data_IF_440584906958
#
_entry.id   IF_440584906958
#
_cell.length_a   1.000
_cell.length_b   1.000
_cell.length_c   1.000
_cell.angle_alpha   90.00
_cell.angle_beta   90.00
_cell.angle_gamma   90.00
#
_symmetry.space_group_name_H-M   'P 1'
#
loop_
_entity.id
_entity.type
_entity.pdbx_description
1 polymer ?
#
# COMPACT_ATOMS: atom_id res chain seq x y z
N UNK A 1 -39.39 6.50 -16.52
CA UNK A 1 -38.18 6.87 -16.59
C UNK A 1 -37.88 7.25 -15.35
N UNK A 2 -37.58 5.99 -14.61
CA UNK A 2 -37.26 6.13 -13.52
C UNK A 2 -36.38 7.01 -12.51
N UNK A 3 -37.19 8.22 -11.91
CA UNK A 3 -36.00 8.68 -10.80
C UNK A 3 -35.06 8.14 -9.58
N UNK A 4 -33.63 7.91 -10.65
CA UNK A 4 -32.87 7.32 -9.66
C UNK A 4 -32.62 8.42 -8.69
N UNK A 5 -32.75 8.10 -7.84
CA UNK A 5 -32.94 8.77 -6.53
C UNK A 5 -31.29 9.04 -6.04
N UNK A 6 -30.87 10.61 -6.06
CA UNK A 6 -29.66 10.88 -5.45
C UNK A 6 -29.53 10.96 -3.89
N UNK A 7 -29.43 9.85 -3.89
CA UNK A 7 -28.60 8.95 -2.49
C UNK A 7 -27.46 10.42 -1.96
N UNK A 8 -28.82 10.62 -1.73
CA UNK A 8 -27.06 11.99 -1.21
C UNK A 8 -26.77 11.71 0.50
N UNK A 9 -25.88 11.03 0.23
CA UNK A 9 -25.00 10.54 1.66
C UNK A 9 -24.53 11.87 1.98
N UNK A 10 -24.55 12.12 3.44
CA UNK A 10 -23.64 13.09 3.83
C UNK A 10 -22.47 13.13 3.67
N UNK A 11 -21.30 13.90 4.04
CA UNK A 11 -19.79 13.93 4.31
C UNK A 11 -19.37 12.84 5.08
N UNK A 12 -20.40 12.89 6.42
CA UNK A 12 -20.25 12.17 7.93
C UNK A 12 -20.73 10.77 7.40
N UNK A 13 -21.29 10.72 6.91
CA UNK A 13 -22.18 9.10 6.37
C UNK A 13 -20.80 8.26 5.57
N UNK A 14 -20.43 9.29 4.49
CA UNK A 14 -19.53 8.48 3.23
C UNK A 14 -18.16 8.33 4.27
N UNK A 15 -17.57 9.35 5.17
CA UNK A 15 -16.30 9.28 5.98
C UNK A 15 -16.70 7.80 6.94
N UNK A 16 -17.45 7.53 7.61
CA UNK A 16 -17.57 6.69 8.71
C UNK A 16 -18.19 5.50 7.61
N UNK A 17 -18.34 5.54 5.99
CA UNK A 17 -18.78 4.05 5.72
C UNK A 17 -17.69 3.98 5.02
N UNK A 18 -16.56 4.55 4.84
CA UNK A 18 -15.31 4.23 4.31
C UNK A 18 -14.65 4.21 5.50
N UNK A 19 -14.22 4.61 6.87
CA UNK A 19 -13.79 3.69 7.79
C UNK A 19 -14.33 2.59 8.08
N UNK A 20 -15.51 2.27 8.41
CA UNK A 20 -16.13 0.74 8.04
C UNK A 20 -15.76 -0.27 7.21
N UNK A 21 -15.51 0.17 5.79
CA UNK A 21 -15.33 -0.81 4.56
C UNK A 21 -13.72 -1.27 5.06
N UNK A 22 -12.72 -0.13 5.88
CA UNK A 22 -11.35 -0.45 5.54
C UNK A 22 -11.03 -1.19 6.77
N UNK A 23 -12.08 -2.08 7.96
CA UNK A 23 -12.20 -2.41 9.10
C UNK A 23 -10.77 -3.69 8.35
N UNK A 24 -11.76 -4.79 7.60
CA UNK A 24 -10.66 -6.18 7.15
C UNK A 24 -9.56 -5.98 6.89
N UNK A 25 -9.04 -4.83 6.19
CA UNK A 25 -7.58 -4.71 5.69
C UNK A 25 -6.76 -4.13 7.27
N UNK A 26 -7.64 -3.39 7.57
CA UNK A 26 -6.79 -2.86 9.14
C UNK A 26 -6.79 -3.80 9.71
N UNK A 27 -7.46 -4.58 10.06
CA UNK A 27 -7.30 -6.11 11.15
C UNK A 27 -6.02 -6.99 10.35
N UNK A 28 -5.27 -7.04 8.99
CA UNK A 28 -4.57 -7.56 8.40
C UNK A 28 -3.42 -6.73 8.90
N UNK A 29 -3.02 -5.19 8.66
CA UNK A 29 -2.57 -4.39 9.03
C UNK A 29 -2.02 -4.41 10.08
N UNK A 30 -2.59 -4.58 11.58
CA UNK A 30 -2.37 -4.62 12.89
C UNK A 30 -0.57 -5.56 12.75
N UNK A 31 -0.92 -6.73 12.67
CA UNK A 31 0.55 -7.20 12.82
C UNK A 31 1.50 -6.46 12.48
N UNK A 32 1.57 -5.90 11.03
CA UNK A 32 2.96 -5.37 10.40
C UNK A 32 2.97 -4.44 10.85
N UNK A 33 1.91 -3.20 11.60
CA UNK A 33 2.50 -2.29 12.26
C UNK A 33 3.41 -2.43 13.55
N UNK A 34 2.65 -3.43 14.25
CA UNK A 34 3.55 -3.57 15.57
C UNK A 34 4.78 -4.49 15.45
N UNK A 35 5.11 -5.07 14.05
CA UNK A 35 6.59 -5.54 13.63
C UNK A 35 7.59 -4.51 12.84
N UNK A 36 6.93 -3.43 12.57
CA UNK A 36 7.51 -2.56 11.76
C UNK A 36 8.14 -1.58 13.05
N UNK A 37 7.29 -1.15 14.32
CA UNK A 37 7.78 -0.61 15.17
C UNK A 37 8.80 -1.35 15.85
N UNK A 38 8.88 -2.71 15.89
CA UNK A 38 9.77 -3.63 16.66
C UNK A 38 11.05 -3.79 15.89
N UNK A 39 10.92 -3.80 15.14
CA UNK A 39 12.26 -3.43 14.29
C UNK A 39 12.83 -2.57 13.40
N UNK A 40 12.56 -1.42 13.75
CA UNK A 40 13.04 -0.14 13.25
C UNK A 40 14.06 0.25 14.33
N UNK A 41 13.92 -0.19 15.30
CA UNK A 41 15.42 0.25 16.11
C UNK A 41 16.63 -0.81 16.01
N UNK A 42 16.20 -1.90 16.00
CA UNK A 42 17.41 -3.05 15.45
C UNK A 42 17.53 -2.83 14.02
N UNK A 43 17.52 -2.00 13.15
CA UNK A 43 18.07 -1.62 12.21
C UNK A 43 18.67 -0.89 11.74
N UNK A 44 18.32 0.47 13.07
CA UNK A 44 19.57 1.38 13.12
C UNK A 44 18.59 2.68 13.47
N UNK A 45 17.67 2.73 13.57
CA UNK A 45 16.78 3.52 13.46
C UNK A 45 16.17 4.58 14.78
N UNK A 46 16.70 5.95 14.99
CA UNK A 46 16.40 6.31 16.40
C UNK A 46 14.54 6.07 15.99
N UNK A 47 14.25 6.24 17.85
CA UNK A 47 12.65 6.43 18.24
C UNK A 47 11.94 7.04 17.52
N UNK A 48 12.47 8.19 17.57
CA UNK A 48 12.14 9.71 16.67
C UNK A 48 12.21 9.11 14.99
N UNK A 49 13.24 8.63 14.67
CA UNK A 49 13.24 8.72 13.36
C UNK A 49 11.98 7.55 12.85
N UNK A 50 11.58 6.58 13.37
CA UNK A 50 11.20 5.37 13.13
C UNK A 50 9.18 5.79 13.21
N UNK A 51 9.38 6.71 14.52
CA UNK A 51 7.86 7.59 14.21
C UNK A 51 7.61 8.28 12.88
N UNK A 52 8.96 9.38 12.66
CA UNK A 52 9.15 10.22 11.35
C UNK A 52 8.95 9.64 10.24
N UNK A 53 9.33 8.09 9.82
CA UNK A 53 9.72 7.02 9.00
C UNK A 53 7.62 7.18 9.02
N UNK A 54 7.37 6.08 9.92
CA UNK A 54 5.65 6.12 10.15
C UNK A 54 4.83 6.87 10.38
N UNK A 55 4.95 8.30 10.19
CA UNK A 55 4.03 9.48 9.48
C UNK A 55 4.23 10.09 8.20
N UNK A 56 5.29 10.23 8.01
CA UNK A 56 5.75 11.03 6.84
C UNK A 56 5.62 9.88 5.57
N UNK A 57 6.26 8.54 5.43
CA UNK A 57 6.54 7.55 4.56
C UNK A 57 5.48 7.29 4.48
N UNK A 58 4.47 6.65 5.03
CA UNK A 58 3.21 6.02 5.52
C UNK A 58 3.20 5.00 4.04
N UNK A 59 4.30 4.15 4.14
CA UNK A 59 3.98 3.08 2.89
C UNK A 59 4.73 1.78 3.63
N UNK A 60 3.92 0.97 4.03
CA UNK A 60 4.21 -0.39 4.65
C UNK A 60 4.99 -1.01 4.05
N UNK A 61 5.36 -1.60 2.77
CA UNK A 61 6.24 -2.47 2.06
C UNK A 61 7.81 -1.25 2.22
N UNK A 62 7.65 -0.10 1.40
CA UNK A 62 9.02 0.61 1.44
C UNK A 62 9.44 0.94 2.81
N UNK A 63 9.02 1.02 3.60
CA UNK A 63 9.34 1.31 5.52
C UNK A 63 9.82 -0.25 5.55
N UNK A 64 9.68 -1.23 5.37
CA UNK A 64 10.16 -2.63 5.78
C UNK A 64 11.51 -3.16 4.48
N UNK A 65 11.32 -2.72 3.49
CA UNK A 65 12.82 -2.15 2.71
C UNK A 65 13.55 -1.54 2.91
N UNK A 66 13.42 -0.14 3.41
CA UNK A 66 14.52 0.54 4.22
C UNK A 66 14.81 -0.11 5.25
N UNK A 67 13.99 -0.49 6.17
CA UNK A 67 14.67 -1.38 7.69
C UNK A 67 15.42 -2.44 7.27
N UNK A 68 15.29 -3.24 6.41
CA UNK A 68 15.85 -4.30 5.66
C UNK A 68 17.76 -3.72 5.14
N UNK A 69 17.71 -2.80 4.61
CA UNK A 69 18.44 -1.96 3.90
C UNK A 69 19.56 -1.12 4.98
N UNK A 70 18.86 -0.74 5.51
CA UNK A 70 19.42 0.06 6.56
C UNK A 70 19.97 -1.14 8.05
N UNK A 71 19.23 -2.10 7.97
CA UNK A 71 20.38 -3.06 8.80
C UNK A 71 21.52 -3.67 7.87
N UNK A 72 21.70 -3.48 6.83
CA UNK A 72 22.87 -4.21 6.32
C UNK A 72 23.61 -2.90 6.43
N UNK A 73 23.71 -1.89 6.80
CA UNK A 73 24.47 -0.45 6.04
C UNK A 73 24.31 -0.19 4.99
N UNK A 74 23.40 -0.09 4.44
CA UNK A 74 23.30 0.30 2.63
C UNK A 74 23.17 2.15 2.30
N UNK A 75 24.12 2.52 1.60
CA UNK A 75 24.10 3.85 1.28
C UNK A 75 22.56 4.55 1.42
N UNK A 76 22.58 5.71 1.97
CA UNK A 76 21.16 5.97 1.67
C UNK A 76 20.39 6.63 0.52
N UNK A 77 21.36 7.18 -0.12
CA UNK A 77 20.86 7.52 -1.84
C UNK A 77 20.62 6.17 -2.20
N UNK A 78 20.68 4.71 -1.90
CA UNK A 78 20.14 3.37 -2.39
C UNK A 78 18.95 3.27 -1.66
N UNK A 79 18.72 3.42 -0.32
CA UNK A 79 17.28 3.23 -0.31
C UNK A 79 16.58 4.40 -0.23
N UNK A 80 16.92 5.67 -1.15
CA UNK A 80 15.83 6.35 -1.38
C UNK A 80 15.67 5.98 -2.72
N UNK A 81 16.53 5.59 -3.53
CA UNK A 81 16.35 5.19 -4.81
C UNK A 81 14.98 3.66 -4.72
N UNK A 82 15.93 2.71 -3.83
CA UNK A 82 15.43 1.64 -4.08
C UNK A 82 13.35 1.68 -3.44
N UNK A 83 13.15 2.44 -2.30
CA UNK A 83 11.80 3.02 -2.12
C UNK A 83 11.29 3.87 -2.90
N UNK A 84 11.96 5.12 -3.44
CA UNK A 84 11.23 5.24 -4.41
C UNK A 84 10.50 4.42 -5.33
N UNK A 85 11.24 3.55 -6.29
CA UNK A 85 11.20 2.59 -7.26
C UNK A 85 10.41 1.96 -6.72
N UNK A 86 9.34 1.63 -5.34
CA UNK A 86 8.62 0.38 -5.01
C UNK A 86 7.13 1.70 -5.12
N UNK A 87 7.34 2.59 -4.30
CA UNK A 87 6.34 3.91 -4.38
C UNK A 87 5.77 4.25 -5.41
N UNK A 88 6.54 3.82 -6.85
CA UNK A 88 6.07 3.89 -8.23
C UNK A 88 4.52 3.65 -8.31
N UNK A 89 4.35 2.18 -7.36
CA UNK A 89 2.39 1.95 -7.62
C UNK A 89 1.66 3.60 -7.55
N UNK A 90 2.43 3.98 -6.53
CA UNK A 90 1.21 4.93 -6.06
C UNK A 90 1.16 5.68 -6.63
N UNK A 91 1.54 6.01 -8.01
CA UNK A 91 1.66 6.74 -9.40
C UNK A 91 0.28 6.16 -10.18
N UNK A 92 0.92 5.25 -10.23
CA UNK A 92 -0.16 4.19 -10.58
C UNK A 92 -1.78 4.20 -10.62
N UNK A 93 -1.95 3.79 -8.93
CA UNK A 93 -2.98 4.30 -8.60
C UNK A 93 -3.45 5.64 -8.16
N UNK A 94 -3.17 6.73 -8.22
CA UNK A 94 -3.41 8.00 -8.70
C UNK A 94 -3.72 8.25 -9.98
N UNK A 95 -3.40 8.21 -11.06
CA UNK A 95 -3.70 7.76 -12.31
C UNK A 95 -5.01 7.09 -12.54
N UNK A 96 -5.11 5.69 -12.02
CA UNK A 96 -6.46 5.41 -11.84
C UNK A 96 -7.64 6.08 -11.36
N UNK A 97 -7.02 6.94 -10.26
CA UNK A 97 -8.19 7.68 -9.67
C UNK A 97 -8.31 9.00 -9.94
N UNK A 98 -7.22 9.41 -10.46
CA UNK A 98 -7.69 10.74 -11.51
C UNK A 98 -9.09 11.29 -12.11
N UNK A 99 -9.36 10.05 -12.52
CA UNK A 99 -10.35 10.70 -13.92
C UNK A 99 -12.01 10.93 -12.62
N UNK A 100 -11.75 10.27 -11.17
CA UNK A 100 -12.82 10.50 -10.23
C UNK A 100 -12.63 11.56 -9.80
N UNK A 101 -11.07 12.16 -9.29
CA UNK A 101 -10.66 13.49 -7.75
C UNK A 101 -10.64 14.56 -9.12
N UNK A 102 -10.55 14.74 -10.30
CA UNK A 102 -9.72 15.62 -11.22
C UNK A 102 -10.43 16.95 -10.52
N UNK A 103 -12.31 17.03 -10.29
CA UNK A 103 -12.81 17.91 -10.32
C UNK A 103 -12.34 18.81 -8.72
N UNK A 104 -12.03 18.43 -7.61
CA UNK A 104 -11.50 18.30 -6.17
C UNK A 104 -10.84 19.63 -6.76
N UNK A 105 -11.02 20.11 -5.01
CA UNK A 105 -9.64 21.86 -4.80
C UNK A 105 -8.67 20.46 -4.72
N UNK A 106 -7.53 21.52 -4.98
CA UNK A 106 -5.82 21.21 -4.77
C UNK A 106 -5.76 20.29 -3.35
N UNK A 107 -6.34 21.47 -2.44
CA UNK A 107 -6.01 20.86 -1.12
C UNK A 107 -6.83 19.09 -0.97
N UNK A 108 -7.66 18.98 -1.60
CA UNK A 108 -8.30 17.43 -1.52
C UNK A 108 -7.33 16.77 -2.11
N UNK A 109 -6.68 17.04 -3.39
CA UNK A 109 -5.92 16.03 -4.35
C UNK A 109 -4.97 15.70 -3.38
N UNK A 110 -4.04 17.08 -2.35
CA UNK A 110 -2.88 16.28 -1.35
C UNK A 110 -3.28 15.67 -0.83
N UNK A 111 -4.66 15.56 0.26
CA UNK A 111 -5.09 14.90 1.44
C UNK A 111 -4.96 13.85 0.82
N UNK A 112 -5.72 13.80 -0.37
CA UNK A 112 -6.14 11.77 -0.76
C UNK A 112 -4.83 11.33 -0.96
N UNK A 113 -4.22 12.25 -1.67
CA UNK A 113 -2.54 11.77 -2.38
C UNK A 113 -1.64 11.67 -1.38
N UNK A 114 -1.77 12.06 -0.16
CA UNK A 114 -0.53 11.63 1.10
C UNK A 114 -1.09 10.34 1.64
N UNK A 115 -2.30 10.31 1.54
CA UNK A 115 -2.37 8.99 2.43
C UNK A 115 -3.51 7.87 1.94
N UNK A 116 -2.93 8.29 0.62
CA UNK A 116 -3.36 6.89 -0.84
C UNK A 116 -1.92 6.14 -0.59
N UNK A 117 -2.92 4.43 0.01
CA UNK A 117 -1.57 3.51 0.51
C UNK A 117 -2.66 2.26 -0.26
N UNK A 118 -2.01 1.04 -0.59
CA UNK A 118 -2.36 0.14 -1.79
C UNK A 118 -4.23 -0.59 -1.02
N UNK A 119 -4.39 -0.47 0.31
CA UNK A 119 -5.42 -0.96 0.76
C UNK A 119 -6.70 0.37 0.76
N UNK A 120 -6.16 1.39 1.09
CA UNK A 120 -7.00 2.44 0.77
C UNK A 120 -7.50 3.00 -0.75
N UNK A 121 -6.33 2.51 -1.44
CA UNK A 121 -6.66 2.60 -3.14
C UNK A 121 -7.84 0.82 -3.11
N UNK A 122 -7.48 -0.24 -2.53
CA UNK A 122 -8.31 -1.48 -2.86
C UNK A 122 -9.92 -1.33 -2.56
N UNK A 123 -10.00 -0.18 -1.27
CA UNK A 123 -11.43 0.16 -0.84
C UNK A 123 -11.56 1.55 -1.79
N UNK A 124 -11.30 2.46 -1.99
CA UNK A 124 -11.47 3.64 -2.71
C UNK A 124 -11.99 3.35 -4.32
N UNK A 125 -11.67 2.81 -4.68
CA UNK A 125 -11.66 2.59 -6.37
C UNK A 125 -13.12 1.85 -6.75
N UNK A 126 -13.23 0.58 -5.42
CA UNK A 126 -14.29 0.26 -5.36
C UNK A 126 -16.05 1.03 -5.24
N UNK A 127 -15.52 1.86 -4.25
CA UNK A 127 -16.72 2.76 -3.97
C UNK A 127 -16.91 3.60 -5.21
N UNK A 128 -15.52 4.15 -6.08
CA UNK A 128 -16.00 5.10 -7.26
C UNK A 128 -16.47 4.18 -8.38
N UNK A 129 -16.47 2.65 -8.91
CA UNK A 129 -16.96 2.04 -9.25
C UNK A 129 -18.50 2.08 -8.93
N UNK A 130 -18.80 1.78 -8.01
CA UNK A 130 -20.46 2.43 -7.96
C UNK A 130 -21.36 3.22 -8.51
N UNK A 131 -21.98 3.12 -9.78
CA UNK A 131 -22.83 3.21 -11.07
C UNK A 131 -23.71 4.61 -9.22
N UNK A 132 -24.00 4.93 -8.55
CA UNK A 132 -24.54 5.85 -7.84
C UNK A 132 -24.45 7.55 -8.24
N UNK A 133 -24.65 8.15 -7.96
CA UNK A 133 -24.46 9.68 -8.06
C UNK A 133 -23.92 10.79 -7.04
N UNK A 134 -23.28 10.00 -6.45
CA UNK A 134 -22.85 10.49 -4.85
C UNK A 134 -21.87 11.39 -5.30
N UNK A 135 -21.97 12.66 -5.13
CA UNK A 135 -21.03 13.97 -4.73
C UNK A 135 -19.61 14.08 -3.62
N UNK A 136 -19.77 13.07 -2.48
CA UNK A 136 -19.23 12.93 -1.51
C UNK A 136 -18.64 11.86 -1.71
N UNK A 137 -18.24 10.91 -2.46
CA UNK A 137 -17.24 9.86 -2.36
C UNK A 137 -15.74 9.98 -1.92
N UNK A 138 -15.04 11.24 -2.03
CA UNK A 138 -14.15 11.92 -1.62
C UNK A 138 -14.28 11.39 -0.09
N UNK A 139 -15.52 11.80 0.49
CA UNK A 139 -15.24 11.62 2.19
C UNK A 139 -15.21 10.37 2.59
N UNK A 140 -15.63 9.36 1.80
CA UNK A 140 -15.41 7.78 1.79
C UNK A 140 -14.07 7.45 2.12
N UNK A 141 -13.28 7.54 0.41
CA UNK A 141 -11.84 7.38 0.58
C UNK A 141 -11.31 8.28 1.78
N UNK A 142 -11.89 9.37 2.24
CA UNK A 142 -10.41 10.26 3.29
C UNK A 142 -10.70 9.16 4.96
N UNK A 143 -12.37 8.89 4.82
CA UNK A 143 -12.58 7.97 6.29
C UNK A 143 -11.40 6.58 5.89
N UNK A 144 -11.89 5.83 5.02
CA UNK A 144 -11.03 5.03 4.71
C UNK A 144 -9.58 5.30 5.22
N UNK A 145 -8.70 6.42 4.58
CA UNK A 145 -7.28 6.59 4.87
C UNK A 145 -7.19 7.28 6.38
N UNK A 146 -8.10 7.57 6.90
CA UNK A 146 -7.56 7.97 8.30
C UNK A 146 -7.80 6.88 9.01
N UNK A 147 -8.46 6.46 9.50
CA UNK A 147 -8.78 4.75 10.06
C UNK A 147 -7.19 3.98 9.81
N UNK A 148 -7.07 3.81 8.78
CA UNK A 148 -5.88 3.28 8.44
C UNK A 148 -4.53 3.91 9.10
N UNK A 149 -4.46 5.02 8.72
CA UNK A 149 -2.92 5.99 9.14
C UNK A 149 -3.31 5.95 10.76
N UNK A 150 -4.15 6.25 11.57
CA UNK A 150 -3.96 5.85 12.84
C UNK A 150 -3.69 5.01 13.32
N UNK A 151 -4.66 3.64 12.93
CA UNK A 151 -4.55 2.43 12.56
C UNK A 151 -2.87 2.30 12.86
N UNK A 152 -1.99 2.15 11.77
CA UNK A 152 -0.83 2.55 11.59
C UNK A 152 0.12 3.17 12.69
N UNK A 153 -0.48 4.23 13.47
CA UNK A 153 0.51 5.13 13.64
C UNK A 153 0.36 4.42 15.69
N UNK A 154 -0.62 3.83 15.72
CA UNK A 154 -0.95 2.98 17.07
C UNK A 154 -0.32 2.36 17.03
N UNK A 155 -0.11 1.23 16.49
CA UNK A 155 0.43 -0.30 15.92
C UNK A 155 1.68 0.42 15.88
N UNK A 156 2.67 1.26 15.27
CA UNK A 156 3.72 1.71 15.65
C UNK A 156 4.55 2.04 16.94
N UNK A 157 3.89 2.97 17.16
CA UNK A 157 4.32 2.99 18.96
C UNK A 157 3.58 2.30 19.72
N UNK A 158 2.93 0.84 19.46
CA UNK A 158 2.60 -0.36 20.50
C UNK A 158 4.34 -1.01 20.20
N UNK A 159 4.53 -1.27 19.06
CA UNK A 159 5.65 -1.71 18.40
C UNK A 159 7.05 -1.03 18.81
N UNK A 160 6.95 -0.23 19.10
CA UNK A 160 8.44 1.11 19.44
C UNK A 160 8.71 0.88 21.20
N UNK A 161 7.34 0.63 22.08
CA UNK A 161 7.45 0.71 23.16
C UNK A 161 7.43 -0.97 23.61
N UNK A 162 6.36 -1.38 23.06
CA UNK A 162 6.00 -2.78 23.97
C UNK A 162 7.26 -4.19 23.47
N UNK A 163 7.75 -3.80 22.15
CA UNK A 163 8.49 -4.88 21.46
C UNK A 163 9.49 -5.66 21.91
N UNK A 164 9.84 -4.99 23.02
CA UNK A 164 11.21 -5.64 24.02
C UNK A 164 10.30 -6.72 24.59
N UNK A 165 8.58 -6.90 24.65
CA UNK A 165 8.14 -7.62 25.40
C UNK A 165 7.96 -8.72 24.27
N UNK A 166 8.03 -8.95 23.51
CA UNK A 166 7.60 -9.56 22.34
C UNK A 166 9.22 -10.44 21.78
N UNK A 167 9.37 -11.38 22.36
CA UNK A 167 10.49 -11.72 22.42
C UNK A 167 10.33 -12.90 20.88
N UNK A 168 11.79 -12.77 19.84
CA UNK A 168 11.95 -13.48 18.81
C UNK A 168 10.82 -13.24 17.78
N UNK A 169 10.00 -11.82 17.66
CA UNK A 169 8.91 -11.49 17.00
C UNK A 169 9.57 -11.53 15.77
N UNK A 170 11.05 -11.19 15.10
CA UNK A 170 11.67 -11.61 13.93
C UNK A 170 11.13 -13.01 12.81
N UNK A 171 11.14 -14.12 14.24
CA UNK A 171 11.07 -14.94 13.95
C UNK A 171 9.23 -15.92 13.59
N UNK A 172 8.50 -15.24 13.84
CA UNK A 172 6.74 -15.69 13.66
C UNK A 172 6.61 -15.63 12.07
N UNK A 173 7.62 -15.68 11.26
CA UNK A 173 7.20 -16.09 9.92
C UNK A 173 6.55 -15.00 8.97
N UNK A 174 6.95 -13.62 9.46
CA UNK A 174 6.34 -12.14 9.05
C UNK A 174 6.83 -11.78 7.78
N UNK A 175 7.83 -12.35 7.53
CA UNK A 175 7.88 -12.28 5.65
C UNK A 175 7.11 -12.88 4.86
N UNK A 176 6.70 -14.11 5.07
CA UNK A 176 5.36 -15.29 4.78
C UNK A 176 3.99 -14.76 4.93
N UNK A 177 3.68 -14.06 6.22
CA UNK A 177 2.69 -13.34 6.48
C UNK A 177 2.21 -11.64 5.00
N UNK A 178 3.38 -11.10 4.97
CA UNK A 178 3.31 -10.09 4.18
C UNK A 178 3.33 -10.58 2.34
N UNK A 179 4.42 -11.89 2.55
CA UNK A 179 3.93 -11.71 1.05
C UNK A 179 2.47 -12.56 0.59
N UNK A 180 2.09 -13.29 1.36
CA UNK A 180 0.94 -13.67 1.26
C UNK A 180 -0.17 -12.97 1.23
N UNK A 181 0.21 -11.96 2.35
CA UNK A 181 -0.98 -10.68 2.44
C UNK A 181 -1.14 -9.86 0.54
N UNK A 182 0.14 -9.66 -0.02
CA UNK A 182 0.21 -8.73 -0.85
C UNK A 182 -0.57 -9.98 -2.26
N UNK A 183 -0.01 -11.15 -1.95
CA UNK A 183 -0.75 -12.06 -3.29
C UNK A 183 -2.37 -11.80 -2.96
N UNK A 184 -3.08 -12.02 -1.60
CA UNK A 184 -4.15 -12.60 -1.62
C UNK A 184 -5.04 -10.91 -1.98
N UNK A 185 -4.33 -10.03 -1.83
CA UNK A 185 -4.90 -8.26 -2.57
C UNK A 185 -4.75 -8.50 -4.02
N UNK A 186 -3.52 -8.91 -4.38
CA UNK A 186 -3.70 -8.66 -5.63
C UNK A 186 -4.54 -9.35 -6.47
N UNK A 187 -4.89 -10.70 -6.27
CA UNK A 187 -5.71 -12.01 -6.78
C UNK A 187 -6.84 -11.64 -7.50
N UNK A 188 -7.91 -10.81 -6.92
CA UNK A 188 -9.27 -9.96 -6.78
C UNK A 188 -9.16 -9.06 -8.41
N UNK A 189 -7.75 -8.84 -8.48
CA UNK A 189 -7.57 -7.88 -9.61
C UNK A 189 -6.92 -8.73 -10.91
N UNK A 190 -6.70 -9.83 -10.81
CA UNK A 190 -6.20 -10.66 -11.49
C UNK A 190 -7.24 -10.93 -13.20
N UNK A 191 -7.91 -10.33 -13.64
CA UNK A 191 -9.15 -10.95 -14.57
C UNK A 191 -9.03 -11.11 -15.90
N UNK A 192 -7.61 -11.43 -16.56
CA UNK A 192 -7.24 -11.23 -17.70
C UNK A 192 -6.18 -12.09 -17.90
N UNK A 193 -5.88 -12.73 -19.18
CA UNK A 193 -4.19 -13.08 -19.52
C UNK A 193 -3.39 -12.72 -19.48
N UNK A 194 -3.26 -11.11 -19.95
CA UNK A 194 -2.18 -10.81 -19.27
C UNK A 194 -1.97 -10.12 -18.23
N UNK A 195 -2.96 -9.69 -17.16
CA UNK A 195 -2.55 -9.39 -15.86
C UNK A 195 -2.05 -11.17 -15.13
N UNK A 196 -2.59 -12.46 -15.32
CA UNK A 196 -2.04 -13.29 -15.32
C UNK A 196 -0.55 -13.43 -15.43
N UNK A 197 -0.22 -13.18 -16.82
CA UNK A 197 1.23 -13.34 -17.17
C UNK A 197 2.28 -12.54 -16.25
N UNK A 198 1.72 -11.02 -16.21
CA UNK A 198 2.39 -10.29 -15.68
C UNK A 198 2.94 -10.51 -14.02
N UNK A 199 1.50 -11.51 -13.32
CA UNK A 199 1.60 -11.43 -12.04
C UNK A 199 2.89 -13.15 -12.01
N UNK A 200 3.11 -13.93 -13.19
CA UNK A 200 3.64 -14.83 -13.22
C UNK A 200 4.98 -14.68 -13.40
N UNK A 201 5.34 -13.98 -14.49
CA UNK A 201 6.86 -13.44 -14.85
C UNK A 201 7.61 -12.78 -14.10
N UNK A 202 6.55 -11.80 -12.91
CA UNK A 202 6.90 -10.72 -12.19
C UNK A 202 7.51 -12.19 -11.18
N UNK A 203 6.35 -12.83 -10.53
CA UNK A 203 7.00 -13.96 -9.56
C UNK A 203 8.00 -14.76 -9.65
N UNK A 204 7.95 -15.04 -10.92
CA UNK A 204 9.51 -16.12 -11.39
C UNK A 204 10.97 -15.17 -11.32
N UNK A 205 10.83 -14.19 -11.88
CA UNK A 205 12.15 -13.21 -11.43
C UNK A 205 12.27 -12.73 -10.37
N UNK A 206 11.48 -12.17 -9.92
CA UNK A 206 11.43 -12.18 -8.07
C UNK A 206 12.43 -13.38 -7.59
N UNK A 207 12.08 -14.48 -7.38
CA UNK A 207 12.85 -15.68 -7.27
C UNK A 207 14.28 -15.50 -8.27
N UNK A 208 14.07 -15.71 -9.03
CA UNK A 208 15.65 -15.49 -9.55
C UNK A 208 16.39 -14.45 -9.22
N UNK A 209 15.86 -13.52 -8.74
CA UNK A 209 17.29 -12.24 -8.70
C UNK A 209 16.67 -11.68 -7.35
N UNK A 210 16.55 -12.81 -6.73
CA UNK A 210 16.21 -12.22 -5.72
C UNK A 210 17.86 -11.81 -4.29
N UNK A 211 19.17 -13.26 -4.82
CA UNK A 211 20.33 -12.99 -4.79
C UNK A 211 20.77 -11.24 -5.09
N UNK A 212 20.34 -10.90 -5.77
CA UNK A 212 20.74 -9.35 -6.46
C UNK A 212 20.53 -8.36 -5.15
N UNK A 213 21.79 -7.61 -5.12
CA UNK A 213 22.31 -6.76 -4.04
C UNK A 213 21.36 -5.72 -4.05
N UNK A 214 20.93 -4.52 -2.77
CA UNK A 214 20.61 -3.66 -3.08
C UNK A 214 19.00 -3.97 -3.35
N UNK A 215 18.61 -5.30 -3.01
CA UNK A 215 17.39 -5.34 -3.26
C UNK A 215 16.40 -4.90 -4.81
N UNK A 216 17.62 -4.93 -5.63
CA UNK A 216 17.68 -4.54 -7.13
C UNK A 216 16.88 -5.55 -7.77
N UNK A 217 16.72 -6.74 -7.44
CA UNK A 217 15.97 -7.77 -8.24
C UNK A 217 14.18 -7.45 -7.96
N UNK A 218 13.84 -6.46 -7.20
CA UNK A 218 12.31 -5.95 -7.31
C UNK A 218 12.08 -5.51 -8.62
N UNK A 219 12.82 -4.58 -8.81
CA UNK A 219 13.15 -3.62 -9.98
C UNK A 219 13.27 -4.68 -11.26
N UNK A 220 14.23 -5.86 -11.29
CA UNK A 220 13.91 -6.59 -12.39
C UNK A 220 12.78 -7.15 -12.60
N UNK A 221 12.29 -7.54 -11.73
CA UNK A 221 11.12 -8.42 -11.05
C UNK A 221 9.80 -7.80 -11.87
N UNK A 222 9.71 -6.26 -11.50
CA UNK A 222 9.08 -5.63 -12.08
C UNK A 222 8.87 -5.40 -13.36
N UNK A 223 9.89 -4.79 -14.07
CA UNK A 223 10.70 -4.34 -15.18
C UNK A 223 9.44 -5.66 -16.12
N UNK A 224 9.96 -7.04 -15.83
CA UNK A 224 10.13 -8.04 -16.79
C UNK A 224 8.26 -8.68 -16.98
N UNK A 225 7.58 -8.00 -15.70
CA UNK A 225 6.39 -8.99 -15.67
C UNK A 225 5.68 -7.23 -16.63
N UNK A 226 6.23 -6.49 -16.70
CA UNK A 226 5.70 -5.30 -17.16
C UNK A 226 5.40 -5.57 -18.68
N UNK A 227 6.66 -5.91 -18.80
CA UNK A 227 7.09 -6.00 -20.17
C UNK A 227 6.10 -7.08 -21.40
N UNK A 228 6.39 -8.20 -20.22
CA UNK A 228 5.73 -9.69 -20.51
C UNK A 228 3.93 -9.63 -20.77
N UNK A 229 3.50 -8.59 -19.64
CA UNK A 229 2.14 -8.15 -19.80
C UNK A 229 1.90 -7.02 -20.55
N UNK A 230 2.27 -6.19 -20.95
CA UNK A 230 1.83 -4.95 -22.60
C UNK A 230 2.29 -6.06 -23.48
N UNK A 231 3.53 -7.17 -23.99
CA UNK A 231 3.47 -7.62 -25.14
C UNK A 231 2.34 -8.81 -25.14
N UNK A 232 2.14 -9.46 -24.05
CA UNK A 232 0.44 -10.35 -23.92
C UNK A 232 -0.61 -9.46 -24.32
N UNK A 233 -0.70 -8.31 -24.05
CA UNK A 233 -1.90 -7.24 -24.01
C UNK A 233 -1.89 -7.10 -25.63
N UNK A 234 -0.67 -6.98 -26.50
CA UNK A 234 -0.72 -6.35 -27.60
C UNK A 234 -0.93 -7.70 -28.88
N UNK A 235 -0.80 -9.22 -28.39
CA UNK A 235 -0.87 -9.76 -28.84
C UNK A 235 -2.37 -10.54 -29.22
N UNK A 236 -3.20 -9.94 -28.05
CA UNK A 236 -4.66 -10.67 -27.69
C UNK A 236 -5.26 -9.60 -28.06
N UNK A 237 -5.13 -8.44 -28.53
CA UNK A 237 -5.63 -7.39 -29.33
C UNK A 237 -5.86 -8.04 -30.93
#
# INVERSE_FOLDING_TARGET
MSHSQVHNHSPSTEFIAGAKAIIPLVIGAIPFGIIFGTLAQSSGLSFVGAIAMSALVFAGSAQFIALGLLATKTALPIIILTTFVVNLRHLLYSLSLVSHVQRLSPFWKFILGFWLTDEVFAVAINRYHKSDRSIHKHWYYFGAAIFMYLNWQVCTVIGLTLGHLIPNASNWGLDFAMSVTFIGMVIPYVKNKPMVVTVIVSGIMALITQNLPHQSGLIVAATAGVIAGMVTQKINK
#
